data_IF_241007552230
#
_entry.id   IF_241007552230
#
_cell.length_a   1.000
_cell.length_b   1.000
_cell.length_c   1.000
_cell.angle_alpha   90.00
_cell.angle_beta   90.00
_cell.angle_gamma   90.00
#
_symmetry.space_group_name_H-M   'P 1'
#
loop_
_entity.id
_entity.type
_entity.pdbx_description
1 polymer ?
#
# COMPACT_ATOMS: atom_id res chain seq x y z
N UNK A 1 -16.79 -1.41 -9.14
CA UNK A 1 -16.39 -2.27 -9.73
C UNK A 1 -15.72 -3.97 -9.46
N UNK A 2 -16.50 -4.90 -10.18
CA UNK A 2 -15.92 -6.40 -9.64
C UNK A 2 -16.28 -6.36 -7.94
N UNK A 3 -17.11 -5.61 -7.65
CA UNK A 3 -17.83 -5.57 -6.24
C UNK A 3 -19.22 -6.29 -6.30
N UNK A 4 -20.16 -7.41 -6.75
CA UNK A 4 -21.14 -7.24 -6.82
C UNK A 4 -21.96 -7.53 -5.85
N UNK A 5 -21.58 -8.27 -5.23
CA UNK A 5 -22.03 -8.25 -3.59
C UNK A 5 -22.53 -7.15 -2.29
N UNK A 6 -21.42 -6.07 -2.64
CA UNK A 6 -21.27 -5.11 -2.03
C UNK A 6 -22.38 -4.15 -2.82
N UNK A 7 -22.20 -4.30 -4.35
CA UNK A 7 -23.59 -3.19 -5.27
C UNK A 7 -24.85 -3.99 -4.66
N UNK A 8 -24.95 -5.53 -4.96
CA UNK A 8 -26.37 -5.77 -4.31
C UNK A 8 -26.64 -5.05 -2.96
N UNK A 9 -26.14 -5.13 -1.92
CA UNK A 9 -26.29 -4.92 -0.70
C UNK A 9 -26.82 -3.18 -0.25
N UNK A 10 -25.64 -2.63 -1.45
CA UNK A 10 -25.68 -0.90 -1.24
C UNK A 10 -27.46 -0.71 -2.15
N UNK A 11 -27.26 -0.77 -3.32
CA UNK A 11 -28.55 -0.63 -4.64
C UNK A 11 -29.71 -0.21 -3.67
N UNK A 12 -29.87 -0.68 -2.44
CA UNK A 12 -31.55 -0.35 -1.99
C UNK A 12 -31.44 1.06 -1.03
N UNK A 13 -30.26 1.40 -1.28
CA UNK A 13 -29.62 2.30 0.19
C UNK A 13 -29.07 3.42 -0.59
N UNK A 14 -28.57 3.26 -1.31
CA UNK A 14 -27.58 4.23 -1.94
C UNK A 14 -27.61 4.21 -3.74
N UNK A 15 -27.72 5.25 -4.21
CA UNK A 15 -27.31 4.79 -5.81
C UNK A 15 -26.11 4.16 -5.73
N UNK A 16 -25.71 3.17 -6.91
CA UNK A 16 -24.92 2.63 -7.05
C UNK A 16 -24.87 2.00 -8.34
N UNK A 17 -23.81 1.85 -9.24
CA UNK A 17 -23.42 1.64 -10.48
C UNK A 17 -22.42 0.68 -10.08
N UNK A 18 -22.80 -0.49 -10.91
CA UNK A 18 -21.81 -2.12 -10.85
C UNK A 18 -21.10 -2.15 -12.53
N UNK A 19 -19.93 -2.19 -11.97
CA UNK A 19 -18.82 -2.63 -13.40
C UNK A 19 -18.70 -3.57 -13.41
N UNK A 20 -18.60 -5.13 -14.02
CA UNK A 20 -18.04 -6.28 -13.73
C UNK A 20 -17.70 -6.78 -14.81
N UNK A 21 -17.10 -8.30 -15.02
CA UNK A 21 -16.48 -8.37 -16.31
C UNK A 21 -17.65 -9.90 -16.29
N UNK A 22 -18.59 -10.11 -15.29
CA UNK A 22 -19.51 -11.35 -15.58
C UNK A 22 -21.08 -10.88 -15.88
N UNK A 23 -21.19 -11.02 -17.33
CA UNK A 23 -22.30 -11.03 -17.76
C UNK A 23 -23.49 -11.37 -17.26
N UNK A 24 -23.36 -12.20 -16.67
CA UNK A 24 -24.59 -12.64 -16.03
C UNK A 24 -25.39 -11.87 -15.27
N UNK A 25 -24.89 -10.77 -14.80
CA UNK A 25 -25.29 -9.85 -13.86
C UNK A 25 -26.35 -9.06 -14.61
N UNK A 26 -26.62 -8.98 -16.10
CA UNK A 26 -27.17 -8.49 -16.71
C UNK A 26 -28.45 -8.92 -16.87
N UNK A 27 -28.80 -10.22 -16.47
CA UNK A 27 -30.03 -10.82 -15.85
C UNK A 27 -31.01 -10.08 -14.65
N UNK A 28 -29.81 -9.52 -13.74
CA UNK A 28 -30.52 -9.07 -12.74
C UNK A 28 -30.92 -7.62 -12.78
N UNK A 29 -29.67 -7.11 -13.47
CA UNK A 29 -29.51 -5.19 -13.39
C UNK A 29 -29.52 -5.07 -14.56
N UNK A 30 -30.81 -3.91 -14.53
CA UNK A 30 -30.62 -3.14 -15.45
C UNK A 30 -29.20 -2.13 -16.10
N UNK A 31 -30.08 -1.47 -17.62
CA UNK A 31 -28.80 -0.21 -18.09
C UNK A 31 -28.21 0.66 -17.08
N UNK A 32 -29.29 1.35 -16.29
CA UNK A 32 -28.56 2.36 -15.34
C UNK A 32 -27.95 1.69 -14.28
N UNK A 33 -27.86 0.35 -13.63
CA UNK A 33 -27.13 0.02 -12.65
C UNK A 33 -25.79 -0.96 -12.79
N UNK A 34 -25.84 -1.12 -14.37
CA UNK A 34 -24.72 -2.68 -14.34
C UNK A 34 -24.63 -2.01 -16.37
N UNK A 35 -22.87 -1.92 -16.24
CA UNK A 35 -22.57 -2.55 -17.70
C UNK A 35 -21.15 -3.27 -17.29
N UNK A 36 -21.29 -4.27 -18.74
CA UNK A 36 -20.11 -5.09 -18.80
C UNK A 36 -18.83 -4.64 -19.33
N UNK A 37 -17.78 -4.62 -18.48
CA UNK A 37 -16.79 -3.88 -18.36
C UNK A 37 -15.51 -4.47 -17.92
N UNK A 38 -14.30 -4.66 -18.51
CA UNK A 38 -12.71 -4.98 -18.23
C UNK A 38 -12.37 -4.74 -17.51
N UNK A 39 -11.83 -4.29 -16.23
CA UNK A 39 -11.24 -3.47 -15.51
C UNK A 39 -9.43 -3.24 -15.59
N UNK A 40 -9.20 -4.85 -16.30
CA UNK A 40 -7.78 -4.99 -16.86
C UNK A 40 -7.04 -4.17 -17.64
N UNK A 41 -7.84 -3.32 -18.81
CA UNK A 41 -7.60 -2.65 -19.89
C UNK A 41 -8.50 -1.49 -20.06
N UNK A 42 -9.66 -0.92 -19.35
CA UNK A 42 -10.86 -0.14 -19.09
C UNK A 42 -12.03 0.21 -20.38
N UNK A 43 -12.18 -1.23 -20.45
CA UNK A 43 -13.03 -1.16 -21.85
C UNK A 43 -14.51 -1.37 -21.06
N UNK A 44 -15.22 -0.72 -22.19
CA UNK A 44 -17.08 -1.00 -21.66
C UNK A 44 -17.49 -1.75 -22.85
N UNK A 45 -17.69 -3.10 -22.65
CA UNK A 45 -18.72 -3.87 -23.62
C UNK A 45 -19.67 -3.21 -24.05
N UNK A 46 -20.55 -2.84 -23.20
CA UNK A 46 -21.78 -2.31 -23.83
C UNK A 46 -22.02 -0.56 -23.79
N UNK A 47 -22.61 0.07 -24.44
CA UNK A 47 -22.84 1.40 -24.57
C UNK A 47 -23.13 1.78 -22.92
N UNK A 48 -21.64 2.92 -22.95
CA UNK A 48 -21.51 3.43 -21.37
C UNK A 48 -22.40 4.89 -21.01
N UNK A 49 -23.18 4.98 -22.24
CA UNK A 49 -24.19 6.42 -21.59
C UNK A 49 -24.63 6.16 -19.99
N UNK A 50 -25.46 5.55 -20.19
CA UNK A 50 -25.62 5.66 -18.19
C UNK A 50 -24.74 5.35 -17.28
N UNK A 51 -23.53 4.54 -17.50
CA UNK A 51 -22.61 5.11 -16.30
C UNK A 51 -22.01 6.26 -16.52
N UNK A 52 -21.74 7.08 -17.64
CA UNK A 52 -21.53 8.54 -17.43
C UNK A 52 -22.64 9.62 -16.99
N UNK A 53 -24.33 8.89 -17.26
CA UNK A 53 -25.30 9.62 -16.99
C UNK A 53 -25.39 9.76 -15.37
N UNK A 54 -24.88 8.48 -15.15
CA UNK A 54 -24.74 8.40 -13.31
C UNK A 54 -23.41 9.30 -13.05
N UNK A 55 -22.48 9.48 -13.80
CA UNK A 55 -21.30 10.17 -13.10
C UNK A 55 -21.71 11.67 -13.47
N UNK A 56 -22.58 11.85 -14.03
CA UNK A 56 -23.02 13.65 -14.30
C UNK A 56 -24.11 13.93 -13.13
N UNK A 57 -23.50 15.56 -13.07
CA UNK A 57 -23.57 15.99 -11.56
C UNK A 57 -23.20 15.28 -10.47
N UNK A 58 -22.80 14.37 -10.16
CA UNK A 58 -22.31 13.65 -8.98
C UNK A 58 -20.83 14.52 -8.62
N UNK A 59 -21.30 15.41 -7.47
CA UNK A 59 -19.54 15.88 -6.68
C UNK A 59 -18.88 14.85 -6.45
N UNK A 60 -17.33 15.14 -6.58
CA UNK A 60 -16.44 14.23 -5.73
C UNK A 60 -16.74 13.66 -4.78
N UNK A 61 -17.49 14.77 -3.72
CA UNK A 61 -17.49 14.18 -2.48
C UNK A 61 -18.73 13.04 -2.17
N UNK A 62 -19.33 12.93 -2.89
CA UNK A 62 -20.52 12.09 -2.96
C UNK A 62 -20.35 10.64 -4.11
N UNK A 63 -18.99 11.02 -4.25
CA UNK A 63 -18.95 9.45 -5.33
C UNK A 63 -17.24 9.00 -4.65
N UNK A 64 -17.73 7.26 -4.50
CA UNK A 64 -16.58 6.99 -4.37
C UNK A 64 -16.42 5.50 -5.14
N UNK A 65 -15.27 5.10 -5.51
CA UNK A 65 -15.00 4.23 -6.37
C UNK A 65 -14.41 3.06 -5.16
N UNK A 66 -15.29 2.03 -5.35
CA UNK A 66 -14.98 1.05 -4.32
C UNK A 66 -14.89 -0.68 -5.61
N UNK A 67 -13.24 -0.67 -5.43
CA UNK A 67 -12.90 -2.15 -6.10
C UNK A 67 -12.19 -2.72 -5.76
N UNK A 68 -12.56 -4.54 -6.07
CA UNK A 68 -12.13 -5.70 -5.81
C UNK A 68 -11.50 -6.84 -6.55
N UNK A 69 -10.49 -6.04 -7.15
CA UNK A 69 -10.25 -6.84 -8.78
C UNK A 69 -9.69 -8.10 -7.84
N UNK A 70 -9.67 -9.11 -8.89
CA UNK A 70 -8.73 -10.32 -8.94
C UNK A 70 -7.21 -10.27 -8.56
N UNK A 71 -6.88 -11.02 -7.58
CA UNK A 71 -5.57 -10.52 -6.83
C UNK A 71 -4.23 -11.26 -8.15
N UNK A 72 -4.69 -12.18 -9.09
CA UNK A 72 -3.75 -12.00 -10.21
C UNK A 72 -3.50 -11.26 -10.98
N UNK A 73 -4.66 -10.09 -11.40
CA UNK A 73 -4.17 -8.81 -11.63
C UNK A 73 -3.05 -8.04 -11.27
N UNK A 74 -2.23 -7.09 -12.49
CA UNK A 74 -1.57 -6.43 -12.33
C UNK A 74 -2.02 -5.01 -11.74
N UNK A 75 -1.11 -4.58 -10.69
CA UNK A 75 -1.59 -3.35 -9.69
C UNK A 75 -1.79 -2.13 -10.51
N UNK A 76 -0.73 -1.82 -11.54
CA UNK A 76 -0.23 -1.10 -12.98
C UNK A 76 -1.51 -1.13 -13.42
N UNK A 77 -2.16 -2.04 -14.04
CA UNK A 77 -3.41 -1.81 -15.10
C UNK A 77 -4.61 -1.41 -13.76
N UNK A 78 -4.74 -1.89 -12.88
CA UNK A 78 -6.32 -1.75 -12.37
C UNK A 78 -6.17 -0.13 -11.40
N UNK A 79 -4.39 0.75 -11.42
CA UNK A 79 -4.31 2.14 -11.16
C UNK A 79 -4.64 2.75 -12.64
N UNK A 80 -3.94 2.37 -13.36
CA UNK A 80 -4.24 3.01 -14.75
C UNK A 80 -5.93 2.97 -14.81
N UNK A 81 -6.29 2.30 -14.76
CA UNK A 81 -8.11 2.28 -14.83
C UNK A 81 -8.98 3.12 -13.72
N UNK A 82 -8.41 2.78 -12.38
CA UNK A 82 -8.90 3.93 -11.36
C UNK A 82 -8.53 5.32 -11.95
N UNK A 83 -7.70 5.86 -12.54
CA UNK A 83 -7.11 6.95 -12.74
C UNK A 83 -7.70 7.51 -13.92
N UNK A 84 -8.12 6.66 -15.05
CA UNK A 84 -8.80 6.80 -16.52
C UNK A 84 -10.35 6.98 -15.65
N UNK A 85 -11.29 6.21 -14.93
CA UNK A 85 -12.09 6.62 -14.28
C UNK A 85 -12.08 8.00 -13.60
N UNK A 86 -11.53 8.32 -12.94
CA UNK A 86 -11.27 10.09 -12.02
C UNK A 86 -11.12 10.58 -13.46
N UNK A 87 -10.36 10.49 -14.33
CA UNK A 87 -10.32 11.33 -15.84
C UNK A 87 -11.54 11.68 -16.20
N UNK A 88 -12.57 10.59 -16.38
CA UNK A 88 -13.85 10.48 -16.94
C UNK A 88 -14.45 11.41 -16.19
N UNK A 89 -14.72 11.10 -14.32
CA UNK A 89 -15.44 11.83 -14.05
C UNK A 89 -14.85 13.71 -13.79
N UNK A 90 -13.98 13.77 -13.86
CA UNK A 90 -13.38 15.18 -14.13
C UNK A 90 -14.23 15.68 -15.47
N UNK A 91 -13.93 14.97 -16.30
CA UNK A 91 -14.33 15.36 -17.63
C UNK A 91 -15.68 15.89 -17.88
N UNK A 92 -16.46 15.18 -17.57
CA UNK A 92 -18.19 14.51 -17.69
C UNK A 92 -18.73 16.08 -16.75
N UNK A 93 -17.85 16.37 -15.01
CA UNK A 93 -18.50 17.45 -14.59
C UNK A 93 -17.36 18.40 -14.68
N UNK A 94 -16.68 19.07 -15.63
CA UNK A 94 -15.65 19.98 -15.75
C UNK A 94 -15.14 20.49 -14.48
N UNK A 95 -14.60 19.36 -13.68
CA UNK A 95 -14.06 19.51 -12.26
C UNK A 95 -12.60 19.67 -12.87
N UNK A 96 -11.92 21.00 -12.08
CA UNK A 96 -10.28 21.01 -12.33
C UNK A 96 -9.59 19.02 -11.51
N UNK A 97 -8.32 18.74 -11.80
CA UNK A 97 -7.84 17.88 -11.11
C UNK A 97 -7.99 17.69 -10.10
N UNK A 98 -9.51 16.50 -9.79
CA UNK A 98 -9.70 16.91 -8.35
C UNK A 98 -10.16 15.09 -7.77
N UNK A 99 -9.51 14.99 -6.67
CA UNK A 99 -9.41 13.68 -6.82
C UNK A 99 -10.76 13.04 -6.35
N UNK A 100 -10.90 11.97 -6.89
CA UNK A 100 -11.92 10.92 -6.42
C UNK A 100 -11.44 9.68 -5.07
N UNK A 101 -12.39 9.62 -4.46
CA UNK A 101 -12.30 8.51 -3.18
C UNK A 101 -12.61 7.41 -3.29
N UNK A 102 -11.25 6.48 -2.88
CA UNK A 102 -10.88 5.02 -4.13
C UNK A 102 -10.82 4.13 -2.81
N UNK A 103 -11.92 3.20 -2.92
CA UNK A 103 -11.59 2.49 -1.77
C UNK A 103 -10.86 0.86 -2.54
N UNK A 104 -9.77 0.40 -2.78
CA UNK A 104 -8.99 -0.56 -3.55
C UNK A 104 -9.13 -1.97 -2.43
N UNK A 105 -9.65 -2.86 -2.26
CA UNK A 105 -9.76 -3.96 -1.77
C UNK A 105 -8.66 -4.54 -2.14
N UNK A 106 -7.47 -5.15 -1.70
CA UNK A 106 -6.51 -5.77 -2.33
C UNK A 106 -5.26 -6.88 -1.29
N UNK A 107 -5.03 -7.57 -1.48
CA UNK A 107 -3.75 -8.37 -0.58
C UNK A 107 -2.79 -7.62 -0.17
N UNK A 108 -2.42 -7.59 1.26
CA UNK A 108 -1.41 -6.53 2.06
C UNK A 108 -0.07 -7.18 1.46
N UNK A 109 0.41 -7.44 1.00
CA UNK A 109 1.63 -7.86 0.35
C UNK A 109 1.92 -7.39 -0.83
N UNK A 110 0.82 -7.35 -1.60
CA UNK A 110 1.12 -5.94 -2.56
C UNK A 110 0.82 -4.57 -2.68
N UNK A 111 1.32 -4.40 -1.03
CA UNK A 111 1.02 -2.98 -0.73
C UNK A 111 1.97 -2.46 -1.17
N UNK A 112 3.25 -2.63 -1.29
CA UNK A 112 4.54 -1.98 -2.37
C UNK A 112 4.29 -1.61 -3.63
N UNK A 113 3.43 -2.61 -4.18
CA UNK A 113 3.31 -2.05 -5.66
C UNK A 113 2.46 -1.30 -5.71
N UNK A 114 1.35 -1.66 -4.81
CA UNK A 114 0.09 0.14 -4.86
C UNK A 114 0.46 1.62 -4.39
N UNK A 115 1.96 1.32 -3.58
CA UNK A 115 2.32 2.55 -3.42
C UNK A 115 2.95 3.03 -4.17
N UNK A 116 3.80 2.15 -5.27
CA UNK A 116 4.34 2.61 -6.28
C UNK A 116 3.55 3.20 -7.78
N UNK A 117 2.75 2.81 -7.34
CA UNK A 117 1.47 3.14 -8.46
C UNK A 117 0.90 3.80 -8.56
N UNK A 118 0.21 4.60 -7.02
CA UNK A 118 -0.89 5.25 -6.67
C UNK A 118 -0.51 5.53 -5.17
N UNK A 119 1.17 6.48 -4.62
CA UNK A 119 1.21 7.14 -3.77
C UNK A 119 0.19 7.87 -2.90
N UNK A 120 -0.48 8.34 -3.36
CA UNK A 120 -1.57 8.65 -2.60
C UNK A 120 -2.91 7.57 -1.62
N UNK A 121 -2.52 6.37 -1.62
CA UNK A 121 -3.11 5.43 -1.10
C UNK A 121 -2.57 4.65 -0.16
N UNK A 122 -3.13 4.99 1.22
CA UNK A 122 -3.01 4.26 2.82
C UNK A 122 -3.64 2.86 2.84
N UNK A 123 -3.55 1.87 3.53
CA UNK A 123 -3.12 0.87 3.92
C UNK A 123 -4.13 0.91 4.97
N UNK A 124 -5.42 0.78 5.17
CA UNK A 124 -5.95 0.71 6.41
C UNK A 124 -6.01 -0.80 7.22
N UNK A 125 -6.06 -0.53 8.38
CA UNK A 125 -5.82 -2.26 9.17
C UNK A 125 -7.14 -3.07 8.70
N UNK A 126 -8.43 -2.75 8.35
CA UNK A 126 -9.41 -3.44 8.45
C UNK A 126 -9.20 -4.66 7.53
N UNK A 127 -9.81 -6.10 7.88
CA UNK A 127 -9.39 -7.44 7.45
C UNK A 127 -10.53 -7.70 6.79
N UNK A 128 -10.45 -7.39 5.37
CA UNK A 128 -11.75 -7.76 4.85
C UNK A 128 -11.68 -9.68 4.42
N UNK A 129 -12.79 -10.36 5.01
CA UNK A 129 -12.62 -11.80 4.91
C UNK A 129 -13.67 -12.07 3.46
N UNK A 130 -13.80 -13.34 3.60
CA UNK A 130 -14.29 -13.93 2.23
C UNK A 130 -14.97 -15.14 2.77
N UNK A 131 -16.41 -14.89 2.65
CA UNK A 131 -17.01 -16.28 3.44
C UNK A 131 -16.46 -17.68 2.38
N UNK A 132 -16.25 -17.50 1.33
CA UNK A 132 -16.30 -18.94 0.02
C UNK A 132 -14.73 -19.01 -0.43
N UNK A 133 -13.66 -18.18 0.50
CA UNK A 133 -12.31 -18.12 -0.31
C UNK A 133 -11.23 -18.72 0.89
N UNK A 134 -10.95 -20.20 0.21
CA UNK A 134 -9.82 -21.01 0.90
C UNK A 134 -8.93 -20.60 1.83
N UNK A 135 -7.63 -19.71 0.77
CA UNK A 135 -6.79 -19.04 1.53
C UNK A 135 -7.06 -17.67 1.86
N UNK A 136 -8.62 -17.16 2.15
CA UNK A 136 -8.57 -15.58 2.47
C UNK A 136 -9.92 -15.17 3.34
N UNK A 137 -9.68 -16.15 4.09
CA UNK A 137 -10.75 -16.22 5.28
C UNK A 137 -10.53 -16.55 6.51
N UNK A 138 -11.05 -16.43 7.83
CA UNK A 138 -10.78 -16.65 9.01
C UNK A 138 -11.42 -17.63 9.79
N UNK A 139 -12.28 -18.42 9.03
CA UNK A 139 -13.23 -19.97 9.83
C UNK A 139 -12.40 -20.63 8.54
N UNK A 140 -12.36 -22.27 9.35
CA UNK A 140 -11.89 -23.26 9.23
C UNK A 140 -10.53 -23.87 9.23
N UNK A 141 -10.05 -24.89 8.82
CA UNK A 141 -8.87 -25.52 9.22
C UNK A 141 -7.59 -25.15 8.88
N UNK A 142 -8.14 -24.02 7.47
CA UNK A 142 -7.04 -23.28 6.44
C UNK A 142 -6.88 -21.76 7.30
N UNK A 143 -7.38 -21.34 7.84
CA UNK A 143 -7.63 -20.30 8.35
C UNK A 143 -5.94 -19.54 8.77
N UNK A 144 -5.40 -18.47 7.98
CA UNK A 144 -4.63 -18.38 8.56
C UNK A 144 -4.18 -17.42 10.24
N UNK A 145 -2.87 -18.38 10.61
CA UNK A 145 -2.42 -17.75 12.08
C UNK A 145 -3.12 -16.08 12.35
N UNK A 146 -2.79 -14.89 11.35
CA UNK A 146 -3.16 -13.88 11.28
C UNK A 146 -4.60 -13.14 10.56
N UNK A 147 -4.92 -14.10 10.11
CA UNK A 147 -6.48 -13.60 9.50
C UNK A 147 -6.26 -13.94 8.22
N UNK A 148 -7.15 -13.17 7.09
CA UNK A 148 -7.32 -12.72 5.90
C UNK A 148 -6.13 -11.38 5.66
N UNK A 149 -5.74 -11.69 4.32
CA UNK A 149 -4.56 -10.85 3.99
C UNK A 149 -5.08 -9.59 3.74
N UNK A 150 -6.24 -9.67 3.55
CA UNK A 150 -6.93 -8.72 2.32
C UNK A 150 -7.06 -7.57 2.88
N UNK A 151 -6.69 -6.45 2.72
CA UNK A 151 -6.82 -4.81 3.58
C UNK A 151 -7.80 -4.31 2.30
N UNK A 152 -7.56 -2.64 2.87
CA UNK A 152 -8.78 -1.85 2.11
C UNK A 152 -7.54 -0.82 1.94
N UNK A 153 -6.77 -0.18 0.70
CA UNK A 153 -6.38 0.79 0.46
C UNK A 153 -7.17 1.95 -0.05
N UNK A 154 -6.30 2.97 0.21
CA UNK A 154 -7.64 4.53 0.36
C UNK A 154 -7.04 5.59 0.27
N UNK A 155 -7.31 7.07 -0.46
CA UNK A 155 -6.95 8.11 -0.37
C UNK A 155 -7.93 8.89 0.65
N UNK A 156 -8.50 8.01 1.02
CA UNK A 156 -9.65 8.92 2.02
C UNK A 156 -8.71 8.87 3.60
N UNK A 157 -8.61 10.01 4.40
CA UNK A 157 -7.94 10.02 5.59
C UNK A 157 -7.87 9.04 6.57
N UNK A 158 -6.74 8.19 7.04
CA UNK A 158 -7.62 7.09 7.99
C UNK A 158 -8.35 7.46 9.16
N UNK A 159 -8.69 8.78 9.63
CA UNK A 159 -8.83 9.11 10.39
C UNK A 159 -10.41 9.12 10.85
N UNK A 160 -10.83 9.28 9.39
CA UNK A 160 -12.14 9.30 9.21
C UNK A 160 -12.77 7.91 9.27
N UNK A 161 -12.00 6.95 9.14
CA UNK A 161 -12.27 5.23 8.91
C UNK A 161 -12.53 4.50 10.14
N UNK A 162 -13.85 4.81 10.99
CA UNK A 162 -13.97 3.98 12.22
C UNK A 162 -14.26 2.49 11.63
N UNK A 163 -13.12 1.75 12.66
CA UNK A 163 -13.31 0.05 12.93
C UNK A 163 -14.27 -0.37 14.11
N UNK A 164 -14.93 -1.51 13.63
CA UNK A 164 -15.22 -2.05 14.99
C UNK A 164 -14.38 -2.12 15.87
N UNK A 165 -14.47 -2.02 17.25
CA UNK A 165 -14.08 -2.16 18.87
C UNK A 165 -13.99 -3.62 18.76
N UNK A 166 -14.39 -4.52 18.18
CA UNK A 166 -14.11 -5.83 18.23
C UNK A 166 -12.55 -5.75 17.24
N UNK A 167 -11.36 -6.47 17.66
CA UNK A 167 -10.60 -6.50 16.89
C UNK A 167 -9.63 -5.37 17.21
N UNK A 168 -10.09 -4.30 16.75
CA UNK A 168 -9.45 -2.65 16.75
C UNK A 168 -9.29 -2.07 17.93
N UNK A 169 -8.30 -1.12 17.31
CA UNK A 169 -8.56 -0.43 19.31
C UNK A 169 -8.27 1.28 18.14
N UNK A 170 -8.12 2.63 18.62
CA UNK A 170 -7.97 3.67 18.34
C UNK A 170 -6.67 4.01 18.56
N UNK A 171 -5.91 4.51 18.24
CA UNK A 171 -4.36 4.64 18.12
C UNK A 171 -4.21 6.35 18.43
N UNK A 172 -3.98 6.85 19.49
CA UNK A 172 -4.03 8.42 19.50
C UNK A 172 -2.90 9.37 18.84
N UNK A 173 -1.54 8.59 18.93
CA UNK A 173 -0.73 9.04 18.15
C UNK A 173 -0.51 9.10 16.73
N UNK A 174 -1.14 8.34 16.43
CA UNK A 174 -1.49 8.18 14.61
C UNK A 174 -2.44 8.56 13.99
N UNK A 175 -3.46 9.08 15.09
CA UNK A 175 -4.92 9.53 15.03
C UNK A 175 -5.59 8.70 13.29
N UNK A 176 -5.78 7.36 14.21
CA UNK A 176 -6.31 6.65 13.25
C UNK A 176 -6.31 5.08 13.73
N UNK A 177 -7.49 4.32 13.42
CA UNK A 177 -7.77 2.90 14.07
C UNK A 177 -7.10 1.97 13.35
N UNK A 178 -6.34 1.11 14.41
CA UNK A 178 -5.42 0.01 14.53
C UNK A 178 -5.85 -1.03 14.69
N UNK A 179 -5.26 -2.93 14.31
CA UNK A 179 -5.83 -3.93 15.13
C UNK A 179 -5.23 -3.81 16.27
N UNK A 180 -5.73 -4.63 17.10
CA UNK A 180 -5.35 -4.49 18.51
C UNK A 180 -3.90 -5.32 19.31
N UNK A 181 -3.25 -5.96 17.74
CA UNK A 181 -2.39 -6.53 18.04
C UNK A 181 -0.97 -5.83 17.73
N UNK A 182 -1.33 -4.48 16.60
CA UNK A 182 -0.80 -3.41 16.18
C UNK A 182 -0.10 -2.15 17.23
N UNK A 183 0.95 -2.35 17.47
CA UNK A 183 1.64 -1.83 18.47
C UNK A 183 2.27 -0.46 17.95
N UNK A 184 2.05 0.78 18.04
CA UNK A 184 2.43 2.06 18.29
C UNK A 184 3.92 1.95 18.59
N UNK A 185 5.07 1.65 17.43
CA UNK A 185 6.29 1.96 17.76
C UNK A 185 6.47 4.15 18.35
N UNK A 186 6.58 4.19 19.34
CA UNK A 186 7.88 5.61 19.70
C UNK A 186 8.89 6.05 18.67
N UNK A 187 9.83 5.45 18.42
CA UNK A 187 11.03 5.25 17.87
C UNK A 187 10.48 5.40 16.24
N UNK A 188 9.63 5.00 15.65
CA UNK A 188 8.83 5.30 14.11
C UNK A 188 7.82 6.22 14.08
N UNK A 189 7.62 6.24 15.29
CA UNK A 189 6.17 7.73 15.27
C UNK A 189 4.82 6.36 14.48
N UNK A 190 4.72 5.59 14.32
CA UNK A 190 3.81 4.89 13.88
C UNK A 190 3.67 3.41 13.96
N UNK A 191 2.65 3.00 13.41
CA UNK A 191 1.93 1.69 14.11
C UNK A 191 2.01 1.19 13.12
N UNK A 192 3.32 -0.14 12.80
CA UNK A 192 4.02 -0.58 11.76
C UNK A 192 3.78 -1.71 10.92
N UNK A 193 2.94 -2.17 12.07
CA UNK A 193 2.50 -3.81 11.52
C UNK A 193 1.59 -3.86 10.12
N UNK A 194 2.00 -4.50 9.29
CA UNK A 194 1.10 -4.66 7.68
C UNK A 194 0.38 -6.30 7.62
N UNK A 195 0.96 -7.05 8.57
CA UNK A 195 0.30 -8.45 8.31
C UNK A 195 -0.68 -9.18 9.45
N UNK A 196 -0.38 -8.01 10.13
CA UNK A 196 -1.40 -8.30 11.59
C UNK A 196 -0.81 -8.73 12.85
N UNK A 197 0.80 -8.92 12.71
CA UNK A 197 2.29 -9.21 13.97
C UNK A 197 2.51 -8.26 14.58
N UNK A 198 1.97 -8.27 15.77
CA UNK A 198 3.62 -7.41 16.64
C UNK A 198 4.79 -7.16 15.87
N UNK A 199 5.27 -6.24 14.91
CA UNK A 199 6.08 -5.65 14.56
C UNK A 199 7.16 -5.33 15.89
N UNK A 200 8.56 -5.73 15.47
CA UNK A 200 9.55 -5.14 16.69
C UNK A 200 10.21 -4.07 16.12
N UNK A 201 11.09 -2.95 16.97
CA UNK A 201 11.56 -2.55 15.98
C UNK A 201 13.50 -2.74 16.10
N UNK A 202 14.04 -2.54 15.50
CA UNK A 202 15.21 -3.11 15.26
C UNK A 202 15.84 -1.52 15.53
N UNK A 203 16.95 -1.36 16.64
CA UNK A 203 17.81 -0.42 16.75
C UNK A 203 18.93 -0.53 15.96
N UNK A 204 19.54 -1.37 15.34
CA UNK A 204 20.60 -1.35 14.51
C UNK A 204 20.14 -1.21 12.72
N UNK A 205 18.64 -1.27 12.69
CA UNK A 205 18.45 -0.90 10.88
C UNK A 205 17.62 0.43 11.59
N UNK A 206 17.23 0.84 12.64
CA UNK A 206 16.22 1.45 13.11
C UNK A 206 14.83 1.81 12.17
N UNK A 207 14.27 0.66 11.93
CA UNK A 207 13.21 0.35 11.79
C UNK A 207 12.44 -0.63 11.98
N UNK A 208 11.18 -0.64 12.21
CA UNK A 208 10.23 -2.27 12.95
C UNK A 208 9.96 -2.71 11.85
N UNK A 209 10.36 -4.41 11.79
CA UNK A 209 10.39 -5.29 11.06
C UNK A 209 9.73 -6.52 11.49
N UNK A 210 9.04 -7.43 11.10
CA UNK A 210 8.71 -9.03 11.38
C UNK A 210 8.85 -9.07 12.61
N UNK A 211 8.33 -9.76 13.54
CA UNK A 211 8.96 -10.56 14.47
C UNK A 211 10.07 -11.53 14.54
N UNK A 212 10.06 -12.61 13.33
CA UNK A 212 10.84 -13.27 13.26
C UNK A 212 12.15 -12.59 12.12
N UNK A 213 12.63 -11.38 12.09
CA UNK A 213 13.05 -11.03 11.02
C UNK A 213 14.69 -11.17 12.03
N UNK A 214 15.57 -11.17 11.71
CA UNK A 214 17.01 -10.81 12.50
C UNK A 214 17.69 -9.71 11.90
N UNK A 215 18.53 -9.17 12.70
CA UNK A 215 19.77 -8.57 12.25
C UNK A 215 20.83 -9.17 11.65
N UNK A 216 21.07 -9.45 10.21
CA UNK A 216 22.14 -9.71 9.58
C UNK A 216 23.10 -8.73 9.74
N UNK A 217 24.49 -9.08 10.47
CA UNK A 217 25.25 -8.18 10.65
C UNK A 217 26.34 -8.00 9.36
N UNK A 218 26.46 -9.25 8.02
CA UNK A 218 27.25 -9.43 7.20
C UNK A 218 26.17 -8.26 6.15
N UNK A 219 24.78 -8.11 6.03
CA UNK A 219 23.84 -7.20 4.99
C UNK A 219 23.46 -6.21 5.53
N UNK A 220 23.96 -5.84 7.09
CA UNK A 220 23.46 -4.38 7.90
C UNK A 220 22.03 -4.26 7.51
N UNK A 221 21.17 -5.67 7.71
CA UNK A 221 19.79 -5.41 7.52
C UNK A 221 19.24 -6.21 8.39
N UNK A 222 18.02 -6.27 8.58
CA UNK A 222 17.03 -7.16 9.44
C UNK A 222 16.54 -8.10 7.83
N UNK A 223 16.74 -9.14 8.00
CA UNK A 223 16.26 -10.32 7.22
C UNK A 223 15.68 -11.61 8.07
N UNK A 224 15.03 -12.74 7.40
CA UNK A 224 14.22 -14.11 7.47
C UNK A 224 15.17 -14.62 8.47
N UNK A 225 15.44 -15.10 9.91
CA UNK A 225 15.91 -16.19 10.30
C UNK A 225 16.67 -17.37 9.27
N UNK A 226 15.58 -17.81 8.62
CA UNK A 226 15.50 -19.22 7.42
C UNK A 226 15.56 -18.78 6.22
N UNK A 227 16.62 -19.24 5.27
CA UNK A 227 16.56 -19.15 4.22
C UNK A 227 17.45 -17.83 3.61
N UNK A 228 18.44 -17.43 4.56
CA UNK A 228 18.81 -15.84 4.26
C UNK A 228 20.22 -16.12 3.76
N UNK A 229 20.62 -16.06 2.63
CA UNK A 229 21.75 -15.77 1.99
C UNK A 229 22.12 -14.74 1.53
N UNK A 230 23.65 -14.17 2.27
CA UNK A 230 23.97 -12.71 2.05
C UNK A 230 24.58 -12.38 0.69
N UNK A 231 24.95 -13.33 -0.34
CA UNK A 231 25.78 -12.63 -1.42
C UNK A 231 24.59 -12.41 -2.59
N UNK A 232 23.29 -13.53 -1.67
CA UNK A 232 22.40 -12.30 -2.89
C UNK A 232 21.45 -11.67 -2.63
N UNK A 233 21.06 -11.64 -0.77
CA UNK A 233 20.85 -10.56 -0.79
C UNK A 233 21.24 -9.52 -0.88
N UNK A 234 22.47 -8.91 -0.53
CA UNK A 234 23.37 -7.86 -1.37
C UNK A 234 23.29 -7.49 -1.96
N UNK A 235 23.13 -8.22 -3.58
CA UNK A 235 22.53 -7.96 -4.77
C UNK A 235 21.02 -7.05 -5.15
N UNK A 236 20.12 -7.45 -4.29
CA UNK A 236 18.70 -6.81 -3.98
C UNK A 236 18.99 -6.01 -3.20
N UNK A 237 19.57 -5.56 -2.25
CA UNK A 237 19.30 -4.53 -1.37
C UNK A 237 19.90 -3.01 -2.13
N UNK A 238 19.07 -1.55 -1.71
CA UNK A 238 19.49 -0.22 -1.78
C UNK A 238 20.07 0.10 -1.24
N UNK A 239 21.89 0.89 -1.53
CA UNK A 239 22.55 1.54 -0.80
C UNK A 239 21.73 2.53 0.15
N UNK A 240 22.40 2.58 0.97
CA UNK A 240 21.73 3.66 2.03
C UNK A 240 22.62 5.12 1.72
N UNK A 241 23.43 4.46 1.33
CA UNK A 241 24.78 5.89 1.06
C UNK A 241 23.67 6.81 -0.50
N UNK A 242 24.08 6.36 -1.36
CA UNK A 242 23.70 6.57 -2.84
C UNK A 242 22.29 6.13 -3.69
N UNK A 243 22.16 5.09 -2.65
CA UNK A 243 20.23 5.00 -3.35
C UNK A 243 20.51 3.51 -4.26
N UNK A 244 21.53 3.68 -4.89
CA UNK A 244 21.81 2.40 -5.80
C UNK A 244 21.55 1.00 -5.48
N UNK A 245 20.78 0.45 -6.44
CA UNK A 245 20.45 -1.74 -6.04
C UNK A 245 21.80 -2.08 -6.02
N UNK A 246 22.66 -3.55 -5.83
CA UNK A 246 23.86 -4.25 -6.01
C UNK A 246 24.54 -3.88 -4.73
N UNK A 247 24.68 -3.32 -4.32
CA UNK A 247 25.48 -3.35 -2.83
C UNK A 247 25.03 -2.61 -1.93
N UNK A 248 25.70 -3.04 -0.44
CA UNK A 248 26.06 -2.46 0.75
C UNK A 248 26.92 -0.78 1.05
N UNK A 249 26.44 -0.33 1.85
CA UNK A 249 26.98 0.51 2.42
C UNK A 249 28.34 0.81 2.14
N UNK A 250 29.17 -0.60 2.76
CA UNK A 250 30.39 -0.67 2.95
C UNK A 250 31.28 -0.83 1.58
N UNK A 251 30.19 -1.60 0.84
CA UNK A 251 30.91 -1.24 -0.60
C UNK A 251 30.62 -0.42 -1.63
N UNK A 252 29.81 0.99 -1.12
CA UNK A 252 29.77 1.76 -1.99
C UNK A 252 30.67 2.74 -3.11
N UNK A 253 30.53 2.48 -3.70
CA UNK A 253 31.51 3.02 -5.28
C UNK A 253 31.85 4.46 -4.54
N UNK A 254 30.34 5.42 -4.30
CA UNK A 254 30.32 6.72 -4.71
C UNK A 254 30.96 7.34 -2.98
N UNK A 255 31.37 5.88 -2.63
CA UNK A 255 31.67 6.43 -0.91
C UNK A 255 33.38 5.64 -0.66
N UNK A 256 33.56 4.82 -1.09
CA UNK A 256 34.60 4.01 -0.84
C UNK A 256 35.93 5.16 -0.83
N UNK A 257 36.11 6.44 -1.82
CA UNK A 257 37.44 7.27 -1.14
C UNK A 257 37.14 7.64 -0.53
N UNK A 258 35.89 7.88 0.58
CA UNK A 258 36.19 8.96 1.29
C UNK A 258 36.44 7.62 2.90
N UNK A 259 37.97 7.44 3.27
CA UNK A 259 38.75 6.36 4.22
C UNK A 259 37.29 6.80 5.56
N UNK A 260 36.69 5.94 5.84
CA UNK A 260 35.65 5.46 7.11
C UNK A 260 36.16 5.21 8.08
N UNK A 261 36.74 5.85 9.18
CA UNK A 261 37.08 4.77 10.75
C UNK A 261 36.17 3.97 11.24
N UNK A 262 34.93 4.03 10.58
CA UNK A 262 34.02 3.32 11.18
C UNK A 262 33.41 2.23 10.69
N UNK A 263 33.42 1.23 11.36
CA UNK A 263 33.18 -0.31 10.81
C UNK A 263 31.64 -0.74 11.18
N UNK A 264 31.47 -0.55 12.41
CA UNK A 264 30.38 0.15 13.09
C UNK A 264 29.20 0.99 13.24
N UNK A 265 28.09 0.73 13.45
CA UNK A 265 26.68 2.36 13.24
C UNK A 265 27.14 2.95 12.16
N UNK A 266 26.64 3.96 11.99
CA UNK A 266 26.59 4.93 10.75
C UNK A 266 27.76 4.84 10.59
N UNK A 267 27.65 4.40 9.35
CA UNK A 267 29.17 5.24 8.65
C UNK A 267 29.52 6.35 8.04
N UNK A 268 28.54 7.53 8.30
CA UNK A 268 28.84 9.05 8.33
C UNK A 268 29.51 9.63 9.85
N UNK A 269 28.96 9.16 10.62
CA UNK A 269 29.41 9.49 12.04
C UNK A 269 29.79 8.73 12.90
N UNK A 270 29.81 7.43 13.08
CA UNK A 270 29.74 6.34 13.97
C UNK A 270 29.03 6.11 15.15
N UNK A 271 28.04 6.69 14.99
CA UNK A 271 27.14 6.88 16.31
C UNK A 271 26.25 5.71 16.13
N UNK A 272 25.96 4.67 17.11
CA UNK A 272 25.32 3.79 16.99
C UNK A 272 23.35 3.61 17.10
N UNK A 273 22.76 5.20 17.79
CA UNK A 273 21.60 5.22 17.69
C UNK A 273 21.15 5.61 16.72
N UNK A 274 21.35 5.97 15.21
CA UNK A 274 20.73 5.41 13.55
C UNK A 274 21.42 5.40 12.82
N UNK A 275 20.97 5.09 11.47
CA UNK A 275 22.32 4.77 10.52
C UNK A 275 21.73 5.91 9.39
N UNK A 276 22.91 5.76 8.01
CA UNK A 276 22.93 6.47 7.09
C UNK A 276 21.88 7.59 6.54
N UNK A 277 20.40 6.90 6.48
CA UNK A 277 19.56 7.20 6.52
C UNK A 277 18.75 8.69 7.23
N UNK A 278 19.14 8.61 8.67
CA UNK A 278 18.95 9.31 9.36
C UNK A 278 19.44 10.22 10.03
N UNK A 279 21.22 10.08 9.53
CA UNK A 279 22.48 10.90 9.68
C UNK A 279 22.25 12.32 9.76
N UNK A 280 22.30 13.17 10.78
CA UNK A 280 22.35 14.30 10.68
C UNK A 280 23.40 15.22 9.42
N UNK A 281 24.45 14.08 9.75
CA UNK A 281 25.68 14.48 8.76
C UNK A 281 25.43 14.11 7.52
N UNK A 282 24.37 13.33 7.06
CA UNK A 282 23.99 13.17 5.61
C UNK A 282 24.00 14.36 4.44
N UNK A 283 23.89 15.23 4.87
CA UNK A 283 23.39 16.67 3.64
C UNK A 283 25.02 17.33 3.67
N UNK A 284 25.94 16.80 4.04
CA UNK A 284 27.09 16.95 3.93
C UNK A 284 27.68 16.10 2.75
N UNK A 285 27.55 15.28 2.74
CA UNK A 285 28.07 14.05 1.80
C UNK A 285 27.05 13.97 0.69
N UNK A 286 26.04 14.09 0.93
CA UNK A 286 24.35 13.77 -0.51
C UNK A 286 23.85 14.74 -0.47
N UNK A 287 23.26 15.25 -1.61
CA UNK A 287 22.10 16.21 -1.88
C UNK A 287 20.73 15.10 -2.37
N UNK A 288 20.14 15.65 -1.93
CA UNK A 288 18.73 14.42 -1.56
C UNK A 288 18.06 15.86 -2.29
N UNK A 289 17.09 15.23 -3.14
CA UNK A 289 15.84 15.64 -3.66
C UNK A 289 14.72 14.91 -3.75
N UNK A 290 13.63 15.29 -2.76
CA UNK A 290 12.40 14.39 -2.61
C UNK A 290 11.25 14.98 -3.59
N UNK A 291 10.80 14.34 -4.48
CA UNK A 291 9.76 14.97 -5.64
C UNK A 291 8.49 13.85 -5.28
N UNK A 292 7.40 13.84 -4.89
CA UNK A 292 6.03 12.94 -4.78
C UNK A 292 6.53 11.46 -4.74
N UNK A 293 7.13 11.38 -3.33
CA UNK A 293 7.85 9.93 -2.48
C UNK A 293 9.59 9.32 -3.36
N UNK A 294 9.42 10.29 -4.55
CA UNK A 294 10.93 9.41 -4.84
C UNK A 294 12.17 10.19 -4.62
N UNK A 295 13.18 9.45 -4.11
CA UNK A 295 14.23 10.78 -3.15
C UNK A 295 15.43 9.71 -4.58
N UNK A 296 15.55 11.09 -5.35
CA UNK A 296 16.79 11.10 -5.73
C UNK A 296 18.52 11.50 -4.78
N UNK A 297 19.51 10.73 -5.56
CA UNK A 297 20.38 11.23 -4.24
C UNK A 297 21.07 11.47 -4.84
N UNK A 298 22.32 12.65 -5.17
CA UNK A 298 23.71 13.00 -5.61
C UNK A 298 24.64 13.04 -4.40
N UNK A 299 25.56 12.20 -4.79
CA UNK A 299 26.83 12.09 -3.76
C UNK A 299 27.52 13.93 -4.04
N UNK A 300 27.86 14.25 -3.43
CA UNK A 300 28.63 15.81 -2.94
C UNK A 300 30.33 15.62 -3.25
#
# INVERSE_FOLDING_TARGET
MGAPRLHFHLRHKLQSFLLDLDERFAEYLGPEEFCLYNMCNNHFFYDRKPFEQFLEGTSSEQLVIVTDPPFGCRTELISHTLRSLRKLHNQINRLPCTPLSIFWIYPYYSANHIRQEMPELEMCDYRINYTNHLRYTNVGKQSRFCGSPVRLFTNVPLRLLKLPLEGYKYCHKCDCYTAKENQHCNRCEKCPSVNGQTYKHCASCDACVKPNYVHCTNCRRCTQKEGHNCSFYQTKQHCWLCGQKGHIETKCPNFQKRKTNYSKGCLLCGKRNHREKRCAYRTKYFRELCFMNETTIQCL
#
